data_IF_068813761840
#
_entry.id   IF_068813761840
#
_cell.length_a   1.000
_cell.length_b   1.000
_cell.length_c   1.000
_cell.angle_alpha   90.00
_cell.angle_beta   90.00
_cell.angle_gamma   90.00
#
_symmetry.space_group_name_H-M   'P 1'
#
loop_
_entity.id
_entity.type
_entity.pdbx_description
1 polymer ?
#
# COMPACT_ATOMS: atom_id res chain seq x y z
N UNK A 1 55.07 -32.25 17.85
CA UNK A 1 53.47 -32.28 18.25
C UNK A 1 52.74 -31.55 19.03
N UNK A 2 53.64 -30.67 19.98
CA UNK A 2 53.23 -29.22 20.28
C UNK A 2 52.64 -27.83 19.51
N UNK A 3 53.27 -28.01 18.26
CA UNK A 3 53.59 -27.22 17.15
C UNK A 3 52.10 -27.29 16.34
N UNK A 4 51.81 -28.72 15.89
CA UNK A 4 50.98 -29.06 15.11
C UNK A 4 49.60 -29.10 15.71
N UNK A 5 49.64 -28.96 16.95
CA UNK A 5 48.34 -28.58 17.45
C UNK A 5 48.20 -26.76 17.36
N UNK A 6 48.81 -26.45 17.70
CA UNK A 6 49.07 -24.91 17.89
C UNK A 6 47.92 -24.61 16.27
N UNK A 7 48.82 -25.13 15.07
CA UNK A 7 48.61 -24.37 13.98
C UNK A 7 47.10 -25.10 13.74
N UNK A 8 46.32 -26.38 14.33
CA UNK A 8 45.34 -26.66 14.09
C UNK A 8 44.27 -26.02 15.01
N UNK A 9 44.50 -25.60 15.84
CA UNK A 9 43.89 -24.56 17.16
C UNK A 9 43.50 -23.12 16.28
N UNK A 10 44.74 -22.52 15.42
CA UNK A 10 44.45 -21.32 14.55
C UNK A 10 43.53 -21.95 13.57
N UNK A 11 43.86 -22.17 12.84
CA UNK A 11 42.87 -23.33 11.78
C UNK A 11 41.52 -23.29 12.05
N UNK A 12 41.19 -23.66 13.67
CA UNK A 12 39.75 -23.97 13.46
C UNK A 12 39.26 -22.57 14.04
N UNK A 13 40.24 -21.74 14.20
CA UNK A 13 39.54 -20.67 14.87
C UNK A 13 39.68 -19.52 14.08
N UNK A 14 40.08 -19.67 12.70
CA UNK A 14 39.63 -18.85 11.59
C UNK A 14 38.47 -19.17 11.18
N UNK A 15 38.49 -20.68 11.10
CA UNK A 15 36.87 -21.02 10.35
C UNK A 15 35.78 -20.49 11.29
N UNK A 16 36.05 -20.35 12.85
CA UNK A 16 34.88 -19.79 13.13
C UNK A 16 34.54 -18.10 13.29
N UNK A 17 35.04 -17.97 12.92
CA UNK A 17 35.07 -16.10 12.50
C UNK A 17 34.61 -15.96 10.98
N UNK A 18 34.98 -17.21 10.18
CA UNK A 18 34.42 -17.09 9.13
C UNK A 18 32.52 -16.78 8.86
N UNK A 19 32.66 -17.61 9.96
CA UNK A 19 30.78 -17.70 10.38
C UNK A 19 29.68 -16.86 10.34
N UNK A 20 30.23 -15.68 10.72
CA UNK A 20 29.36 -14.69 11.12
C UNK A 20 29.20 -13.59 10.08
N UNK A 21 29.43 -13.83 8.91
CA UNK A 21 29.40 -13.45 7.56
C UNK A 21 28.57 -13.48 6.82
N UNK A 22 27.38 -14.42 7.42
CA UNK A 22 26.45 -14.62 6.53
C UNK A 22 25.14 -14.00 6.40
N UNK A 23 25.23 -12.57 5.97
CA UNK A 23 24.66 -11.20 5.98
C UNK A 23 23.42 -11.86 5.22
N UNK A 24 22.46 -13.02 5.22
CA UNK A 24 21.12 -13.52 4.27
C UNK A 24 20.15 -12.87 4.90
N UNK A 25 20.00 -11.95 5.09
CA UNK A 25 18.27 -11.42 5.65
C UNK A 25 18.13 -10.03 5.07
N UNK A 26 18.97 -8.97 4.54
CA UNK A 26 18.35 -7.87 3.61
C UNK A 26 18.17 -8.35 2.21
N UNK A 27 18.48 -9.27 1.75
CA UNK A 27 18.21 -9.86 0.17
C UNK A 27 16.71 -10.55 0.35
N UNK A 28 16.20 -11.14 0.98
CA UNK A 28 14.83 -11.54 0.96
C UNK A 28 14.29 -9.94 1.50
N UNK A 29 14.77 -9.21 2.51
CA UNK A 29 13.92 -8.17 3.25
C UNK A 29 13.24 -7.61 1.67
N UNK A 30 14.04 -7.30 0.90
CA UNK A 30 14.41 -5.97 -0.12
C UNK A 30 13.82 -6.79 -1.33
N UNK A 31 13.49 -7.98 -1.30
CA UNK A 31 13.03 -8.74 -2.65
C UNK A 31 11.17 -8.46 -2.06
N UNK A 32 11.43 -9.19 -0.96
CA UNK A 32 10.04 -8.88 -0.29
C UNK A 32 9.01 -7.81 -0.13
N UNK A 33 10.17 -6.54 0.26
CA UNK A 33 9.23 -4.98 0.21
C UNK A 33 9.27 -4.40 -0.95
N UNK A 34 10.14 -4.69 -2.30
CA UNK A 34 9.85 -4.96 -3.60
C UNK A 34 8.45 -5.09 -4.47
N UNK A 35 8.78 -6.37 -4.46
CA UNK A 35 7.41 -7.32 -4.63
C UNK A 35 5.79 -6.03 -3.58
N UNK A 36 6.02 -5.95 -2.67
CA UNK A 36 5.03 -5.40 -1.99
C UNK A 36 4.61 -3.99 -2.25
N UNK A 37 5.92 -3.47 -2.15
CA UNK A 37 5.57 -1.77 -3.69
C UNK A 37 4.78 -2.05 -4.87
N UNK A 38 5.34 -2.96 -5.68
CA UNK A 38 4.79 -3.48 -6.74
C UNK A 38 3.35 -3.70 -6.71
N UNK A 39 2.98 -4.59 -5.81
CA UNK A 39 1.66 -5.00 -5.82
C UNK A 39 1.55 -3.25 -5.38
N UNK A 40 0.96 -2.64 -4.30
CA UNK A 40 0.64 -1.45 -4.27
C UNK A 40 0.64 -0.33 -5.24
N UNK A 41 1.36 -0.37 -6.10
CA UNK A 41 1.47 0.91 -7.32
C UNK A 41 0.54 0.53 -8.34
N UNK A 42 0.81 -1.21 -8.52
CA UNK A 42 -0.38 -1.16 -9.70
C UNK A 42 -1.66 -1.27 -9.16
N UNK A 43 -2.37 -1.41 -7.98
CA UNK A 43 -3.64 -0.79 -7.27
C UNK A 43 -3.72 0.46 -7.49
N UNK A 44 -2.69 1.15 -7.26
CA UNK A 44 -2.79 2.73 -7.27
C UNK A 44 -3.06 2.84 -9.06
N UNK A 45 -2.25 2.35 -9.99
CA UNK A 45 -2.29 2.62 -11.32
C UNK A 45 -3.91 2.61 -11.81
N UNK A 46 -4.13 0.97 -11.44
CA UNK A 46 -5.55 0.54 -11.77
C UNK A 46 -6.50 1.31 -11.73
N UNK A 47 -6.89 2.08 -10.27
CA UNK A 47 -7.81 2.36 -9.86
C UNK A 47 -7.42 4.42 -10.66
N UNK A 48 -6.23 4.77 -11.05
CA UNK A 48 -6.05 6.13 -11.82
C UNK A 48 -6.63 5.91 -12.89
N UNK A 49 -6.07 4.43 -13.67
CA UNK A 49 -6.84 4.40 -15.41
C UNK A 49 -8.21 4.68 -15.33
N UNK A 50 -8.81 3.68 -14.30
CA UNK A 50 -10.31 3.61 -14.12
C UNK A 50 -10.86 5.00 -13.82
N UNK A 51 -10.21 5.75 -12.70
CA UNK A 51 -10.67 7.26 -13.23
C UNK A 51 -10.75 8.04 -14.14
N UNK A 52 -9.33 7.88 -14.90
CA UNK A 52 -9.07 8.94 -16.33
C UNK A 52 -10.35 8.28 -17.23
N UNK A 53 -10.57 6.94 -17.54
CA UNK A 53 -11.30 6.59 -18.18
C UNK A 53 -12.78 6.29 -18.00
N UNK A 54 -13.23 7.08 -16.82
CA UNK A 54 -14.61 6.85 -16.07
C UNK A 54 -15.03 5.94 -16.48
N UNK A 55 -14.50 5.07 -16.00
CA UNK A 55 -14.93 3.73 -16.16
C UNK A 55 -15.37 3.33 -14.29
N UNK A 56 -16.93 3.41 -14.31
CA UNK A 56 -17.38 3.04 -12.76
C UNK A 56 -17.26 1.64 -12.95
N UNK A 57 -17.36 0.57 -13.53
CA UNK A 57 -17.17 -0.79 -13.05
C UNK A 57 -16.03 -1.31 -13.28
N UNK A 58 -15.01 -0.48 -13.72
CA UNK A 58 -14.13 -0.91 -13.68
C UNK A 58 -13.13 -0.53 -12.23
N UNK A 59 -13.78 0.88 -11.85
CA UNK A 59 -13.30 1.53 -10.34
C UNK A 59 -14.14 1.00 -9.64
N UNK A 60 -15.19 0.27 -9.11
CA UNK A 60 -16.37 -0.53 -8.69
C UNK A 60 -15.02 -1.62 -8.13
N UNK A 61 -15.34 -2.57 -9.26
CA UNK A 61 -14.67 -3.54 -9.11
C UNK A 61 -13.30 -3.84 -8.51
N UNK A 62 -12.39 -2.74 -8.03
CA UNK A 62 -11.42 -2.85 -7.44
C UNK A 62 -11.61 -2.58 -5.92
N UNK A 63 -13.00 -2.19 -5.53
CA UNK A 63 -13.17 -2.44 -4.14
C UNK A 63 -13.54 -3.97 -3.45
N UNK A 64 -13.52 -3.94 -2.21
CA UNK A 64 -14.05 -5.61 -1.87
C UNK A 64 -15.32 -4.93 -1.67
N UNK A 65 -16.06 -6.70 -1.56
CA UNK A 65 -17.33 -6.58 -1.88
C UNK A 65 -18.24 -6.25 -0.22
N UNK A 66 -17.19 -7.10 0.82
CA UNK A 66 -17.85 -6.10 2.43
C UNK A 66 -18.33 -4.64 1.92
N UNK A 67 -16.99 -3.73 1.49
CA UNK A 67 -17.15 -2.38 1.94
C UNK A 67 -18.22 -1.64 0.57
N UNK A 68 -18.74 -2.51 -0.40
CA UNK A 68 -19.67 -2.56 -1.58
C UNK A 68 -20.78 -2.41 -1.10
N UNK A 69 -21.36 -3.72 0.12
CA UNK A 69 -22.62 -4.32 0.99
C UNK A 69 -22.64 -3.29 1.89
N UNK A 70 -21.37 -2.25 2.37
CA UNK A 70 -21.46 -1.13 3.81
C UNK A 70 -21.72 0.13 3.37
N UNK A 71 -21.13 0.68 1.85
CA UNK A 71 -21.56 1.99 1.72
C UNK A 71 -22.77 2.20 0.97
N UNK A 72 -24.13 2.91 1.37
CA UNK A 72 -25.22 2.99 0.35
C UNK A 72 -25.32 3.59 -0.59
N UNK A 73 -24.13 4.49 -1.37
CA UNK A 73 -24.04 5.00 -2.20
C UNK A 73 -23.08 4.99 -3.65
N UNK A 74 -22.10 4.18 -2.93
CA UNK A 74 -20.93 3.77 -4.36
C UNK A 74 -20.66 4.53 -5.12
N UNK A 75 -21.87 4.15 -5.78
CA UNK A 75 -21.57 4.91 -7.59
C UNK A 75 -21.62 6.41 -7.21
N UNK A 76 -22.63 7.12 -6.55
CA UNK A 76 -22.52 8.64 -6.24
C UNK A 76 -21.38 8.96 -5.86
N UNK A 77 -20.69 7.87 -5.25
CA UNK A 77 -18.78 8.78 -4.59
C UNK A 77 -17.81 8.56 -5.74
N UNK A 78 -18.28 7.79 -6.74
CA UNK A 78 -17.20 7.05 -8.12
C UNK A 78 -17.33 8.12 -8.81
N UNK A 79 -18.66 8.89 -8.84
CA UNK A 79 -19.32 10.76 -9.92
C UNK A 79 -18.40 11.04 -9.39
N UNK A 80 -18.73 11.73 -7.70
CA UNK A 80 -17.86 12.43 -7.54
C UNK A 80 -16.82 12.87 -7.43
N UNK A 81 -15.67 11.25 -7.74
CA UNK A 81 -14.32 10.93 -7.53
C UNK A 81 -13.92 11.39 -8.88
N UNK A 82 -14.69 11.25 -10.19
CA UNK A 82 -14.37 11.45 -11.68
C UNK A 82 -15.02 13.04 -11.88
N UNK A 83 -15.79 13.67 -10.67
CA UNK A 83 -15.70 15.13 -11.00
C UNK A 83 -14.68 15.57 -10.07
N UNK A 84 -14.12 15.42 -9.37
CA UNK A 84 -13.00 15.54 -8.55
C UNK A 84 -11.58 15.94 -9.35
N UNK A 85 -11.47 14.69 -9.38
CA UNK A 85 -10.05 14.34 -10.28
C UNK A 85 -9.89 15.06 -11.72
N UNK A 86 -9.01 16.10 -11.59
CA UNK A 86 -9.05 16.87 -12.95
C UNK A 86 -7.52 16.47 -13.43
N UNK A 87 -7.40 16.55 -14.55
CA UNK A 87 -6.75 16.66 -15.77
C UNK A 87 -6.34 14.78 -16.01
N UNK A 88 -4.77 14.99 -16.55
CA UNK A 88 -4.35 13.30 -16.94
C UNK A 88 -3.02 13.49 -16.02
N UNK A 89 -2.89 12.54 -15.36
CA UNK A 89 -1.52 12.18 -14.50
C UNK A 89 -0.06 12.11 -15.36
N UNK A 90 0.40 12.79 -14.92
CA UNK A 90 1.60 13.18 -15.63
C UNK A 90 3.03 12.69 -14.50
N UNK A 91 3.20 12.63 -13.66
CA UNK A 91 3.60 11.59 -12.23
C UNK A 91 3.16 11.27 -10.63
N UNK A 92 3.64 10.62 -10.12
CA UNK A 92 3.66 10.45 -8.43
C UNK A 92 4.79 9.69 -7.69
N UNK A 93 4.46 10.02 -6.66
CA UNK A 93 5.36 9.68 -5.24
C UNK A 93 4.55 8.48 -4.64
N UNK A 94 5.10 7.23 -4.27
CA UNK A 94 4.33 6.81 -3.26
C UNK A 94 5.03 6.38 -1.81
N UNK A 95 5.43 7.89 -1.68
CA UNK A 95 6.34 7.85 -0.14
C UNK A 95 7.11 6.75 0.20
N UNK A 96 8.03 6.43 -0.67
CA UNK A 96 8.96 4.87 -0.33
C UNK A 96 8.02 3.70 -0.30
N UNK A 97 6.67 3.11 -0.48
CA UNK A 97 5.96 2.48 -0.95
C UNK A 97 5.13 2.28 0.45
N UNK A 98 4.27 0.88 0.48
CA UNK A 98 3.85 0.86 1.39
C UNK A 98 3.88 0.63 2.54
N UNK A 99 3.23 0.84 4.01
CA UNK A 99 3.12 0.19 5.01
C UNK A 99 1.98 -1.04 5.12
N UNK A 100 2.82 -2.31 5.38
CA UNK A 100 2.15 -3.79 5.27
C UNK A 100 2.00 -4.27 6.90
N UNK A 101 0.41 -4.88 7.01
CA UNK A 101 0.15 -5.45 7.72
C UNK A 101 -0.04 -6.73 7.74
N UNK A 102 0.08 -7.74 8.34
CA UNK A 102 -0.32 -9.11 7.63
C UNK A 102 -0.36 -9.98 9.23
N UNK A 103 -1.50 -11.15 9.02
CA UNK A 103 -1.47 -11.88 10.26
C UNK A 103 -1.67 -13.24 9.62
N UNK A 104 -0.92 -14.51 10.43
CA UNK A 104 -0.96 -15.62 10.05
C UNK A 104 -1.23 -16.57 11.54
N UNK A 105 -2.19 -17.01 11.61
CA UNK A 105 -2.95 -17.45 13.04
C UNK A 105 -3.78 -18.64 12.36
N UNK A 106 -4.17 -19.66 13.63
CA UNK A 106 -5.19 -20.57 13.35
C UNK A 106 -6.38 -20.12 12.36
N UNK A 107 -6.99 -18.88 11.97
CA UNK A 107 -8.00 -18.05 11.65
C UNK A 107 -8.16 -17.92 9.81
N UNK A 108 -6.64 -18.13 9.48
CA UNK A 108 -6.15 -18.17 8.15
C UNK A 108 -5.09 -16.84 8.26
N UNK A 109 -5.06 -16.61 7.21
CA UNK A 109 -3.99 -15.46 6.59
C UNK A 109 -4.61 -14.64 6.04
N UNK A 110 -3.67 -13.15 6.63
CA UNK A 110 -4.38 -12.18 5.78
C UNK A 110 -3.57 -10.71 6.03
N UNK A 111 -3.60 -10.09 4.62
CA UNK A 111 -2.24 -8.91 4.41
C UNK A 111 -3.17 -8.05 3.96
N UNK A 112 -2.58 -7.03 4.66
CA UNK A 112 -3.34 -4.97 4.14
C UNK A 112 -2.31 -4.42 3.86
N UNK A 113 -1.85 -3.31 2.83
CA UNK A 113 -1.39 -2.47 2.44
C UNK A 113 -2.34 -0.99 2.81
N UNK A 114 -1.11 -0.09 3.17
CA UNK A 114 -1.09 1.16 3.45
C UNK A 114 -0.75 1.72 2.91
N UNK A 115 -1.23 2.75 1.70
CA UNK A 115 -0.55 3.23 0.82
C UNK A 115 -0.85 5.33 0.37
N UNK A 116 0.28 5.35 0.64
CA UNK A 116 -0.14 7.31 0.24
C UNK A 116 0.98 7.84 -0.44
N UNK A 117 0.29 8.26 -2.14
CA UNK A 117 0.81 8.91 -2.79
C UNK A 117 0.20 9.96 -3.25
N UNK A 118 1.69 11.23 -3.51
CA UNK A 118 1.75 12.38 -3.87
C UNK A 118 1.57 12.39 -5.76
N UNK A 119 0.53 12.72 -6.40
CA UNK A 119 0.41 12.64 -7.42
C UNK A 119 0.25 14.45 -8.22
N UNK A 120 0.40 14.48 -9.49
CA UNK A 120 0.78 15.73 -10.30
C UNK A 120 -0.76 15.08 -11.68
N UNK A 121 -0.92 15.77 -11.87
CA UNK A 121 -2.01 15.68 -13.08
C UNK A 121 -1.77 17.32 -13.96
N UNK A 122 -1.99 17.22 -15.19
CA UNK A 122 -2.00 18.42 -16.06
C UNK A 122 -2.07 19.46 -15.53
N UNK A 123 -3.32 19.26 -14.29
CA UNK A 123 -4.33 20.56 -13.87
C UNK A 123 -4.14 20.49 -12.32
N UNK A 124 -3.69 20.01 -12.06
CA UNK A 124 -4.03 19.90 -10.22
C UNK A 124 -2.81 18.78 -9.80
N UNK A 125 -2.63 19.05 -8.46
CA UNK A 125 -1.65 17.93 -7.40
C UNK A 125 -2.96 17.51 -6.47
N UNK A 126 -2.82 16.43 -6.44
CA UNK A 126 -3.28 15.74 -5.05
C UNK A 126 -2.74 14.81 -4.06
N UNK A 127 -3.21 14.69 -2.99
CA UNK A 127 -2.80 13.35 -2.16
C UNK A 127 -3.57 12.52 -1.96
N UNK A 128 -3.37 11.06 -2.31
CA UNK A 128 -4.42 9.90 -2.21
C UNK A 128 -3.93 9.49 -0.78
N UNK A 129 -4.76 8.75 -0.14
CA UNK A 129 -4.77 7.39 0.51
C UNK A 129 -5.24 6.16 0.47
N UNK A 130 -4.93 5.37 0.79
CA UNK A 130 -5.14 3.91 -0.09
C UNK A 130 -4.97 2.67 1.02
N UNK A 131 -6.01 2.22 1.81
CA UNK A 131 -6.24 0.76 2.47
C UNK A 131 -6.72 -0.55 1.36
N UNK A 132 -5.79 -1.47 1.04
CA UNK A 132 -6.27 -2.46 0.50
C UNK A 132 -6.01 -3.74 1.51
N UNK A 133 -6.80 -4.62 1.37
CA UNK A 133 -6.37 -6.26 1.49
C UNK A 133 -6.32 -6.62 0.45
N UNK A 134 -4.97 -7.37 0.56
CA UNK A 134 -4.38 -8.17 -0.86
C UNK A 134 -4.70 -9.73 -0.93
N UNK A 135 -5.10 -10.37 0.55
CA UNK A 135 -5.16 -11.12 0.47
C UNK A 135 -5.98 -11.98 2.15
N UNK A 136 -7.13 -12.54 1.71
CA UNK A 136 -7.62 -12.61 3.28
C UNK A 136 -8.28 -14.29 3.48
N UNK A 137 -8.05 -15.32 3.48
CA UNK A 137 -7.95 -16.51 3.12
C UNK A 137 -9.11 -17.06 3.90
N UNK A 138 -9.79 -16.67 5.29
CA UNK A 138 -11.01 -16.39 5.58
C UNK A 138 -12.35 -15.99 5.71
N UNK A 139 -12.30 -14.74 4.76
CA UNK A 139 -13.19 -14.12 4.04
C UNK A 139 -12.62 -13.59 2.41
N UNK A 140 -13.06 -13.85 1.63
CA UNK A 140 -12.68 -13.93 0.65
C UNK A 140 -12.81 -12.47 -0.47
N UNK A 141 -14.21 -11.47 0.54
CA UNK A 141 -15.15 -10.79 -0.06
C UNK A 141 -14.75 -9.47 0.92
N UNK A 142 -13.39 -10.36 1.42
CA UNK A 142 -12.81 -8.87 2.53
C UNK A 142 -11.30 -7.92 1.25
N UNK A 143 -11.28 -8.64 0.11
CA UNK A 143 -10.37 -8.47 -0.93
C UNK A 143 -10.31 -7.39 -1.43
N UNK A 144 -9.47 -6.39 -1.57
CA UNK A 144 -9.55 -5.23 -2.88
C UNK A 144 -9.95 -4.27 -1.44
N UNK A 145 -10.10 -2.34 -1.85
CA UNK A 145 -9.85 -1.84 -1.41
C UNK A 145 -10.65 -1.73 -0.63
N UNK A 146 -10.49 -1.31 0.56
CA UNK A 146 -11.25 -1.18 1.87
C UNK A 146 -11.88 0.71 2.07
N UNK A 147 -10.64 1.51 1.71
CA UNK A 147 -10.98 2.92 1.74
C UNK A 147 -9.83 3.64 1.04
N UNK A 148 -10.69 4.61 0.72
CA UNK A 148 -9.91 5.69 -0.52
C UNK A 148 -9.95 6.75 -0.18
N UNK A 149 -8.87 7.76 0.45
CA UNK A 149 -8.87 9.23 0.43
C UNK A 149 -8.47 10.16 -0.23
N UNK A 150 -9.10 11.13 -1.19
CA UNK A 150 -8.54 11.88 -1.55
C UNK A 150 -8.56 13.63 -1.69
N UNK A 151 -7.63 14.27 -1.45
CA UNK A 151 -7.53 16.26 -1.37
C UNK A 151 -6.79 16.43 -2.76
N UNK A 152 -7.15 17.79 -2.66
CA UNK A 152 -6.01 18.23 -3.50
C UNK A 152 -4.91 19.39 -2.58
N UNK A 153 -3.78 18.98 -3.11
CA UNK A 153 -2.73 19.15 -2.18
C UNK A 153 -2.57 20.81 -1.80
N UNK A 154 -2.94 21.79 -2.37
CA UNK A 154 -3.71 22.74 -1.37
C UNK A 154 -4.53 23.54 -0.28
N UNK A 155 -5.26 22.17 -0.43
CA UNK A 155 -6.04 21.87 0.60
C UNK A 155 -5.94 21.32 2.29
N UNK A 156 -4.31 20.28 1.85
CA UNK A 156 -4.25 19.56 2.56
C UNK A 156 -3.38 20.00 3.40
N UNK A 157 -3.85 21.08 4.26
CA UNK A 157 -3.65 22.48 5.71
C UNK A 157 -3.36 21.49 6.55
N UNK A 158 -3.87 20.55 7.16
CA UNK A 158 -4.27 19.99 8.62
C UNK A 158 -2.45 19.07 8.31
N UNK A 159 -1.55 18.81 9.20
CA UNK A 159 -0.23 18.48 9.32
C UNK A 159 -0.81 17.04 9.77
N UNK A 160 -1.59 16.97 10.32
CA UNK A 160 -2.00 15.61 10.80
C UNK A 160 -2.78 15.02 10.42
N UNK A 161 -4.24 14.85 9.85
CA UNK A 161 -5.16 14.05 9.44
C UNK A 161 -5.87 14.80 7.98
N UNK A 162 -5.38 15.60 7.44
CA UNK A 162 -6.01 16.20 5.93
C UNK A 162 -6.68 15.64 4.93
N UNK A 163 -5.48 14.77 4.38
CA UNK A 163 -5.18 13.71 3.66
C UNK A 163 -6.32 12.87 3.77
N UNK A 164 -6.55 12.44 5.37
CA UNK A 164 -7.09 10.69 5.80
C UNK A 164 -8.69 11.37 6.30
N UNK A 165 -9.17 12.70 6.28
CA UNK A 165 -10.60 13.40 7.09
C UNK A 165 -9.97 13.76 8.33
N UNK A 166 -10.53 12.75 9.35
CA UNK A 166 -10.16 12.82 11.07
C UNK A 166 -9.47 12.04 11.02
N UNK A 167 -9.03 11.25 10.44
CA UNK A 167 -8.17 10.25 10.76
C UNK A 167 -8.79 8.39 10.82
N UNK A 168 -10.14 8.69 10.91
CA UNK A 168 -10.72 7.59 11.41
C UNK A 168 -10.58 6.57 9.97
N UNK A 169 -10.95 5.32 10.50
CA UNK A 169 -11.19 4.48 9.16
C UNK A 169 -12.86 4.98 8.68
N UNK A 170 -12.80 5.35 6.98
CA UNK A 170 -13.97 5.69 6.29
C UNK A 170 -13.91 4.26 5.20
N UNK A 171 -15.02 3.36 5.30
CA UNK A 171 -14.98 2.86 4.02
C UNK A 171 -15.37 3.55 2.56
N UNK A 172 -15.05 2.66 1.23
CA UNK A 172 -15.22 3.04 0.10
C UNK A 172 -14.57 4.25 0.03
N UNK A 173 -15.26 5.43 -0.74
CA UNK A 173 -14.59 7.05 -1.81
C UNK A 173 -14.81 8.03 -0.94
N UNK A 174 -13.76 8.49 0.13
CA UNK A 174 -13.23 10.05 0.64
C UNK A 174 -12.83 11.06 0.32
N UNK A 175 -13.87 12.13 -0.14
CA UNK A 175 -12.79 13.13 -0.99
C UNK A 175 -12.98 14.54 -0.34
N UNK A 176 -11.77 15.16 -0.65
CA UNK A 176 -11.59 16.78 0.43
C UNK A 176 -11.97 16.59 1.35
N UNK A 177 -11.80 17.56 2.57
CA UNK A 177 -12.03 17.34 3.83
C UNK A 177 -13.57 17.53 4.21
N UNK A 178 -13.41 16.28 5.42
CA UNK A 178 -14.60 16.35 5.58
C UNK A 178 -14.80 17.54 6.50
N UNK A 179 -16.06 17.75 6.57
CA UNK A 179 -16.03 19.24 7.39
C UNK A 179 -16.58 18.63 8.71
#
# INVERSE_FOLDING_TARGET
>A
MRRIYLICMIIILSLLLASCSLGGNNSRRNFLMTDDRAIANKQFEDLIDAAKMQDADALKALFSQNVLNEVENIEESIQKLFDYFEGEMVSYNDWAGPGVTAKNDADGYWKQYYSTYDLETTQDKYRLAMEIITVDTADADNVGIRSLYIIRFEDDTDRNCAYRGDGAYTPGINIGKTE
#
